data_IF_084756541570
#
_entry.id   IF_084756541570
#
_cell.length_a   1.000
_cell.length_b   1.000
_cell.length_c   1.000
_cell.angle_alpha   90.00
_cell.angle_beta   90.00
_cell.angle_gamma   90.00
#
_symmetry.space_group_name_H-M   'P 1'
#
loop_
_entity.id
_entity.type
_entity.pdbx_description
1 polymer ?
#
# COMPACT_ATOMS: atom_id res chain seq x y z
N UNK A 1 -10.80 13.90 -8.28
CA UNK A 1 -11.62 12.57 -8.69
C UNK A 1 -10.78 11.65 -8.83
N UNK A 2 -10.32 10.86 -8.12
CA UNK A 2 -9.50 9.48 -7.62
C UNK A 2 -10.31 8.16 -8.53
N UNK A 3 -10.30 7.94 -9.09
CA UNK A 3 -10.08 6.42 -9.45
C UNK A 3 -9.34 5.36 -9.32
N UNK A 4 -10.42 4.46 -8.78
CA UNK A 4 -8.91 3.18 -8.06
C UNK A 4 -8.86 2.21 -10.01
N UNK A 5 -8.10 1.71 -9.94
CA UNK A 5 -8.05 0.81 -11.26
C UNK A 5 -8.24 -0.03 -11.08
N UNK A 6 -8.40 -1.09 -10.05
CA UNK A 6 -8.53 -2.32 -9.70
C UNK A 6 -10.20 -2.39 -9.62
N UNK A 7 -10.76 -1.61 -9.12
CA UNK A 7 -12.15 -1.67 -9.42
C UNK A 7 -13.26 -0.53 -9.95
N UNK A 8 -12.73 0.07 -10.21
CA UNK A 8 -13.46 1.21 -11.14
C UNK A 8 -13.90 2.29 -10.08
N UNK A 9 -13.81 2.18 -8.47
CA UNK A 9 -14.38 2.94 -7.70
C UNK A 9 -14.02 4.00 -7.85
N UNK A 10 -14.78 5.36 -7.79
CA UNK A 10 -13.84 6.90 -7.70
C UNK A 10 -14.57 7.47 -6.69
N UNK A 11 -14.02 8.36 -6.48
CA UNK A 11 -14.07 9.02 -4.76
C UNK A 11 -13.83 10.59 -5.19
N UNK A 12 -14.87 11.57 -4.73
CA UNK A 12 -14.16 12.61 -4.89
C UNK A 12 -13.13 12.74 -3.92
N UNK A 13 -12.17 13.85 -4.25
CA UNK A 13 -11.41 14.38 -2.74
C UNK A 13 -11.52 15.59 -2.22
N UNK A 14 -11.63 15.19 -0.95
CA UNK A 14 -11.73 16.37 0.13
C UNK A 14 -11.53 17.68 -0.37
N UNK A 15 -10.98 17.96 -0.53
CA UNK A 15 -10.27 19.51 -1.11
C UNK A 15 -10.14 19.78 -2.97
N UNK A 16 -10.26 18.82 -3.41
CA UNK A 16 -10.98 18.94 -4.88
C UNK A 16 -9.50 18.59 -5.33
N UNK A 17 -8.30 18.44 -4.98
CA UNK A 17 -6.72 18.82 -5.24
C UNK A 17 -6.78 16.90 -5.73
N UNK A 18 -6.15 16.43 -6.80
CA UNK A 18 -5.53 15.22 -6.88
C UNK A 18 -4.15 15.51 -5.70
N UNK A 19 -4.51 14.56 -4.70
CA UNK A 19 -3.58 14.64 -3.82
C UNK A 19 -2.51 13.16 -4.53
N UNK A 20 -2.66 12.83 -5.34
CA UNK A 20 -2.64 11.39 -5.37
C UNK A 20 -2.10 11.17 -6.87
N UNK A 21 -1.31 11.65 -7.12
CA UNK A 21 -0.58 11.46 -8.52
C UNK A 21 -0.71 10.42 -9.00
N UNK A 22 -0.94 9.23 -8.28
CA UNK A 22 -1.20 7.71 -9.06
C UNK A 22 -2.31 6.82 -7.97
N UNK A 23 -2.89 6.79 -8.85
CA UNK A 23 -4.51 6.25 -8.37
C UNK A 23 -4.03 4.68 -7.58
N UNK A 24 -4.70 4.43 -6.80
CA UNK A 24 -4.18 3.10 -5.86
C UNK A 24 -4.95 1.88 -7.05
N UNK A 25 -3.75 0.57 -7.01
CA UNK A 25 -4.65 -0.41 -7.52
C UNK A 25 -5.67 -0.75 -7.32
N UNK A 26 -5.19 -0.89 -5.46
CA UNK A 26 -6.64 -1.60 -5.11
C UNK A 26 -7.12 -0.46 -3.67
N UNK A 27 -8.50 -0.13 -3.64
CA UNK A 27 -8.62 0.85 -2.73
C UNK A 27 -10.15 -0.15 -2.03
N UNK A 28 -10.44 0.74 -0.76
CA UNK A 28 -11.43 0.67 0.48
C UNK A 28 -12.64 -0.51 0.19
N UNK A 29 -13.17 -0.31 -1.24
CA UNK A 29 -13.94 -0.73 -1.87
C UNK A 29 -13.87 -1.63 -2.87
N UNK A 30 -12.98 -2.17 -3.00
CA UNK A 30 -12.80 -2.91 -4.04
C UNK A 30 -12.54 -4.75 -3.74
N UNK A 31 -13.58 -5.49 -4.29
CA UNK A 31 -13.65 -6.99 -3.94
C UNK A 31 -12.06 -7.73 -3.49
N UNK A 32 -12.36 -8.72 -3.02
CA UNK A 32 -11.05 -9.25 -2.27
C UNK A 32 -9.89 -9.60 -3.54
N UNK A 33 -8.92 -9.60 -3.81
CA UNK A 33 -8.28 -9.84 -4.60
C UNK A 33 -7.06 -11.15 -4.24
N UNK A 34 -6.55 -11.88 -5.44
CA UNK A 34 -5.38 -12.90 -5.07
C UNK A 34 -4.29 -12.02 -4.94
N UNK A 35 -3.07 -12.47 -4.00
CA UNK A 35 -1.83 -11.99 -3.83
C UNK A 35 -0.88 -12.38 -4.70
N UNK A 36 -0.19 -11.64 -5.45
CA UNK A 36 0.76 -11.64 -6.63
C UNK A 36 1.70 -12.69 -5.69
N UNK A 37 2.24 -12.61 -4.71
CA UNK A 37 3.18 -13.54 -3.93
C UNK A 37 2.44 -14.91 -3.61
N UNK A 38 1.51 -14.84 -2.67
CA UNK A 38 1.20 -16.23 -2.02
C UNK A 38 0.14 -16.80 -2.91
N UNK A 39 -1.03 -15.92 -3.45
CA UNK A 39 -1.75 -16.67 -4.63
C UNK A 39 -3.59 -16.61 -3.36
N UNK A 40 -3.24 -16.29 -2.35
CA UNK A 40 -4.12 -16.03 -1.46
C UNK A 40 -4.92 -15.15 -1.32
N UNK A 41 -6.52 -15.15 -0.82
CA UNK A 41 -6.94 -13.75 -1.08
C UNK A 41 -7.00 -12.71 0.06
N UNK A 42 -6.94 -11.54 -0.38
CA UNK A 42 -6.82 -10.39 0.56
C UNK A 42 -7.29 -9.47 -0.20
N UNK A 43 -7.49 -8.05 1.15
CA UNK A 43 -8.60 -6.85 0.39
C UNK A 43 -7.64 -5.65 1.43
N UNK A 44 -7.58 -4.48 0.59
CA UNK A 44 -7.41 -3.67 1.47
C UNK A 44 -7.63 -3.45 3.05
N UNK A 45 -8.88 -3.59 3.18
CA UNK A 45 -8.80 -4.30 4.82
C UNK A 45 -9.02 -4.93 5.51
N UNK A 46 -7.85 -6.13 5.05
CA UNK A 46 -7.67 -7.14 5.20
C UNK A 46 -6.22 -7.85 4.19
N UNK A 47 -5.05 -6.67 5.07
CA UNK A 47 -3.92 -7.37 4.13
C UNK A 47 -3.47 -8.49 3.88
N UNK A 48 -2.75 -8.88 3.24
CA UNK A 48 -2.01 -10.31 2.90
C UNK A 48 -1.15 -10.52 4.09
N UNK A 49 -0.96 -12.30 4.83
CA UNK A 49 -0.18 -12.17 5.78
C UNK A 49 1.28 -12.07 5.43
N UNK A 50 1.69 -11.97 4.33
CA UNK A 50 2.58 -11.77 3.74
C UNK A 50 3.60 -10.35 3.16
N UNK A 51 2.68 -9.47 3.88
CA UNK A 51 2.80 -8.34 3.96
C UNK A 51 3.32 -7.87 5.38
N UNK A 52 4.46 -6.88 5.15
CA UNK A 52 5.05 -6.13 6.50
C UNK A 52 4.00 -4.89 6.05
N UNK A 53 3.32 -4.35 7.53
CA UNK A 53 3.20 -2.92 7.71
C UNK A 53 4.19 -2.41 8.14
N UNK A 54 4.16 -1.40 7.73
CA UNK A 54 5.38 -0.50 8.46
C UNK A 54 4.19 0.63 9.85
N UNK A 55 3.07 0.73 9.55
CA UNK A 55 2.34 1.37 10.61
C UNK A 55 2.70 1.64 11.79
N UNK A 56 3.20 2.35 12.83
CA UNK A 56 3.60 2.76 13.98
C UNK A 56 4.48 1.57 14.46
N UNK A 57 5.40 1.04 13.69
CA UNK A 57 7.01 0.78 13.58
C UNK A 57 8.14 1.67 13.96
N UNK A 58 9.01 1.83 15.00
CA UNK A 58 9.98 2.60 14.58
C UNK A 58 10.42 2.62 13.53
N UNK A 59 11.21 3.91 13.10
CA UNK A 59 12.29 4.16 11.68
C UNK A 59 13.55 2.97 12.10
N UNK A 60 13.84 2.62 12.75
CA UNK A 60 14.97 1.58 13.17
C UNK A 60 14.43 0.17 12.76
N UNK A 61 13.34 -0.30 13.06
CA UNK A 61 12.63 -1.16 12.77
C UNK A 61 12.71 -1.75 11.35
N UNK A 62 11.95 -0.72 10.86
CA UNK A 62 11.51 -0.52 9.48
C UNK A 62 13.14 -0.19 8.56
N UNK A 63 14.05 0.01 9.38
CA UNK A 63 15.40 0.04 8.04
C UNK A 63 15.88 -0.93 8.47
N UNK A 64 15.62 -2.11 9.56
CA UNK A 64 16.30 -2.89 9.77
C UNK A 64 15.01 -4.89 8.76
N UNK A 65 13.56 -4.27 8.50
CA UNK A 65 13.45 -4.95 7.43
C UNK A 65 13.65 -4.93 6.03
N UNK A 66 13.91 -3.33 5.74
CA UNK A 66 14.46 -3.27 4.35
C UNK A 66 15.67 -3.60 4.12
N UNK A 67 16.76 -3.62 5.20
CA UNK A 67 18.20 -4.44 5.59
C UNK A 67 17.80 -5.93 4.92
N UNK A 68 16.94 -6.43 5.52
CA UNK A 68 17.05 -7.93 5.51
C UNK A 68 16.40 -8.13 4.20
N UNK A 69 15.80 -7.31 3.54
CA UNK A 69 15.72 -7.68 2.10
C UNK A 69 16.77 -7.13 0.90
N UNK A 70 18.01 -6.54 1.48
CA UNK A 70 18.72 -6.23 0.63
C UNK A 70 18.99 -4.85 0.14
N UNK A 71 18.09 -3.72 1.07
CA UNK A 71 17.87 -2.65 0.59
C UNK A 71 18.53 -1.73 1.83
N UNK A 72 19.81 -0.56 1.91
CA UNK A 72 20.58 0.26 2.28
C UNK A 72 20.20 1.44 2.47
N UNK A 73 19.26 1.86 3.23
CA UNK A 73 18.60 3.35 3.19
C UNK A 73 19.71 4.40 4.40
N UNK A 74 20.38 5.12 3.56
CA UNK A 74 20.89 6.04 3.89
C UNK A 74 20.09 7.70 3.82
N UNK A 75 19.74 8.49 4.85
CA UNK A 75 19.35 9.27 5.15
C UNK A 75 20.42 10.81 4.87
N UNK A 76 20.20 10.52 3.37
CA UNK A 76 21.48 12.01 3.50
C UNK A 76 21.75 13.24 4.28
N UNK A 77 22.71 13.38 4.96
CA UNK A 77 23.30 14.44 6.12
C UNK A 77 23.44 15.78 5.40
#
# INVERSE_FOLDING_TARGET
>A
MLTCTGCGATKAEPDGTPTDHFPSEHCGQCPPWRCNQCGDPCSATNPCGCWVTFEGMAFADIKAHLAAAGFDLAIPT
#
